data_IF_821757641131
#
_entry.id   IF_821757641131
#
_cell.length_a   1.000
_cell.length_b   1.000
_cell.length_c   1.000
_cell.angle_alpha   90.00
_cell.angle_beta   90.00
_cell.angle_gamma   90.00
#
_symmetry.space_group_name_H-M   'P 1'
#
loop_
_entity.id
_entity.type
_entity.pdbx_description
1 polymer ?
#
# COMPACT_ATOMS: atom_id res chain seq x y z
N UNK A 1 -10.92 -3.07 9.68
CA UNK A 1 -10.95 -1.06 9.73
C UNK A 1 -12.08 -0.64 8.70
N UNK A 2 -13.00 0.43 8.82
CA UNK A 2 -13.93 0.81 8.17
C UNK A 2 -13.73 1.16 6.75
N UNK A 3 -12.42 1.62 6.43
CA UNK A 3 -11.84 1.87 5.30
C UNK A 3 -10.49 1.20 5.44
N UNK A 4 -9.53 0.80 4.26
CA UNK A 4 -8.52 0.46 4.08
C UNK A 4 -7.88 0.23 2.41
N UNK A 5 -6.73 0.26 2.36
CA UNK A 5 -6.16 0.13 0.42
C UNK A 5 -6.27 -1.74 0.88
N UNK A 6 -6.70 -2.27 -0.61
CA UNK A 6 -7.20 -3.57 -0.48
C UNK A 6 -6.25 -4.37 -1.87
N UNK A 7 -4.66 -3.95 -1.84
CA UNK A 7 -3.62 -4.68 -2.92
C UNK A 7 -3.33 -3.40 -3.60
N UNK A 8 -2.42 -3.63 -4.83
CA UNK A 8 -2.19 -2.90 -6.07
C UNK A 8 -1.09 -3.61 -6.46
N UNK A 9 -0.78 -2.66 -7.98
CA UNK A 9 0.19 -3.24 -9.05
C UNK A 9 1.37 -2.29 -9.86
N UNK A 10 1.87 -1.88 -9.82
CA UNK A 10 2.41 -1.05 -10.60
C UNK A 10 2.46 -1.17 -12.16
N UNK A 11 2.24 0.18 -12.93
CA UNK A 11 2.19 0.03 -14.21
C UNK A 11 2.80 1.16 -14.66
N UNK A 12 4.25 0.79 -15.85
CA UNK A 12 4.53 1.81 -16.13
C UNK A 12 4.11 2.13 -17.86
N UNK A 13 4.13 3.68 -17.59
CA UNK A 13 3.78 4.41 -19.21
C UNK A 13 4.66 4.28 -20.43
N UNK A 14 4.14 3.32 -21.26
CA UNK A 14 4.94 3.93 -22.52
C UNK A 14 4.84 4.86 -23.68
N UNK A 15 5.22 5.75 -23.70
CA UNK A 15 5.01 6.74 -23.89
C UNK A 15 5.12 6.63 -25.64
N UNK A 16 5.75 5.55 -25.98
CA UNK A 16 6.10 5.50 -27.29
C UNK A 16 4.68 5.09 -28.04
N UNK A 17 4.69 3.72 -27.38
CA UNK A 17 3.29 3.08 -27.59
C UNK A 17 1.94 3.08 -27.67
N UNK A 18 1.91 4.30 -26.18
CA UNK A 18 0.65 5.05 -26.08
C UNK A 18 0.07 3.78 -24.65
N UNK A 19 0.81 2.97 -24.26
CA UNK A 19 0.28 1.97 -23.27
C UNK A 19 0.66 1.74 -22.34
N UNK A 20 0.16 1.21 -21.14
CA UNK A 20 0.84 0.84 -19.87
C UNK A 20 1.34 -0.56 -20.32
N UNK A 21 2.42 -0.73 -19.31
CA UNK A 21 3.14 -1.91 -19.25
C UNK A 21 3.27 -2.77 -17.77
N UNK A 22 2.88 -3.87 -17.60
CA UNK A 22 2.51 -4.45 -16.36
C UNK A 22 4.06 -4.39 -15.82
N UNK A 23 4.54 -3.58 -14.65
CA UNK A 23 6.13 -4.03 -13.82
C UNK A 23 6.33 -5.14 -13.97
N UNK A 24 7.40 -6.05 -14.36
CA UNK A 24 8.27 -7.16 -14.07
C UNK A 24 8.53 -7.43 -12.66
N UNK A 25 8.24 -5.97 -11.66
CA UNK A 25 9.17 -6.25 -10.57
C UNK A 25 7.60 -6.42 -9.30
N UNK A 26 6.70 -6.02 -9.72
CA UNK A 26 5.38 -6.74 -9.46
C UNK A 26 5.47 -8.07 -8.48
N UNK A 27 4.28 -8.12 -7.49
CA UNK A 27 5.14 -9.48 -6.81
C UNK A 27 3.83 -10.49 -7.30
N UNK A 28 3.01 -10.13 -7.80
CA UNK A 28 1.92 -11.26 -8.37
C UNK A 28 2.11 -11.12 -10.03
N UNK A 29 1.41 -12.12 -10.56
CA UNK A 29 1.68 -12.38 -11.94
C UNK A 29 0.33 -11.56 -12.39
N UNK A 30 0.28 -11.29 -13.85
CA UNK A 30 -0.93 -10.29 -14.28
C UNK A 30 -1.94 -11.71 -14.93
N UNK A 31 -3.10 -11.09 -13.87
CA UNK A 31 -4.41 -12.05 -14.13
C UNK A 31 -5.18 -11.28 -15.19
N UNK A 32 -6.20 -11.94 -15.98
CA UNK A 32 -7.41 -11.45 -16.99
C UNK A 32 -7.88 -10.56 -16.33
N UNK A 33 -8.16 -9.96 -14.89
CA UNK A 33 -8.89 -8.37 -14.67
C UNK A 33 -7.55 -7.58 -14.20
N UNK A 34 -6.01 -7.77 -13.98
CA UNK A 34 -5.30 -7.19 -14.72
C UNK A 34 -5.10 -6.48 -16.08
N UNK A 35 -5.56 -7.19 -16.88
CA UNK A 35 -5.90 -6.81 -18.46
C UNK A 35 -6.60 -6.10 -18.59
N UNK A 36 -8.26 -6.54 -18.36
CA UNK A 36 -9.10 -5.62 -18.38
C UNK A 36 -8.98 -4.14 -17.74
N UNK A 37 -8.17 -3.99 -17.02
CA UNK A 37 -7.78 -2.31 -15.93
C UNK A 37 -6.87 -2.11 -17.37
N UNK A 38 -5.61 -2.56 -17.55
CA UNK A 38 -4.80 -2.39 -18.59
C UNK A 38 -5.70 -1.75 -19.60
N UNK A 39 -6.53 -2.44 -20.74
CA UNK A 39 -7.06 -2.34 -21.25
C UNK A 39 -7.87 -0.54 -21.68
N UNK A 40 -8.56 -0.71 -20.25
CA UNK A 40 -9.44 0.51 -20.15
C UNK A 40 -8.48 1.71 -20.05
N UNK A 41 -7.43 1.99 -19.02
CA UNK A 41 -6.52 2.76 -19.07
C UNK A 41 -6.05 3.23 -20.43
N UNK A 42 -4.90 2.08 -21.27
CA UNK A 42 -4.87 2.23 -22.76
C UNK A 42 -5.45 3.02 -23.90
N UNK A 43 -6.94 3.02 -23.15
CA UNK A 43 -7.90 3.63 -23.98
C UNK A 43 -8.04 4.73 -23.62
N UNK A 44 -7.40 5.31 -22.71
CA UNK A 44 -7.20 6.23 -21.78
C UNK A 44 -6.24 7.13 -21.36
N UNK A 45 -5.00 6.26 -22.38
CA UNK A 45 -3.79 6.92 -21.90
C UNK A 45 -3.38 7.86 -21.63
N UNK A 46 -3.45 9.35 -22.09
CA UNK A 46 -3.02 10.45 -21.83
C UNK A 46 -3.44 11.37 -20.51
N UNK A 47 -5.11 10.61 -20.33
CA UNK A 47 -5.46 10.99 -19.20
C UNK A 47 -4.93 10.64 -17.93
N UNK A 48 -4.18 8.93 -17.98
CA UNK A 48 -3.72 8.36 -16.85
C UNK A 48 -2.42 8.57 -16.81
N UNK A 49 -1.50 8.79 -17.67
CA UNK A 49 0.03 9.22 -17.72
C UNK A 49 0.24 10.61 -16.83
N UNK A 50 -0.65 11.30 -16.95
CA UNK A 50 -0.26 12.84 -16.38
C UNK A 50 -1.23 13.01 -15.20
N UNK A 51 -1.21 11.66 -14.23
CA UNK A 51 -2.25 11.80 -12.89
C UNK A 51 -1.34 11.64 -12.04
N UNK A 52 -0.49 12.42 -12.12
CA UNK A 52 0.46 12.78 -10.26
C UNK A 52 0.46 12.03 -9.52
N UNK A 53 0.45 12.64 -8.13
CA UNK A 53 0.24 12.12 -6.67
C UNK A 53 -0.78 12.04 -6.17
N UNK A 54 -1.77 13.00 -7.16
CA UNK A 54 -3.65 12.69 -6.83
C UNK A 54 -4.15 11.68 -7.09
N UNK A 55 -3.57 11.49 -8.23
CA UNK A 55 -4.00 10.46 -9.23
C UNK A 55 -5.43 10.64 -10.05
N UNK A 56 -5.64 9.48 -10.68
CA UNK A 56 -7.03 9.16 -11.74
C UNK A 56 -7.89 8.02 -11.25
N UNK A 57 -9.15 8.28 -10.91
CA UNK A 57 -9.99 7.54 -10.18
C UNK A 57 -10.58 6.57 -11.51
N UNK A 58 -10.41 4.95 -11.57
CA UNK A 58 -10.61 4.09 -12.60
C UNK A 58 -12.17 3.78 -12.70
N UNK A 59 -12.83 4.22 -13.32
CA UNK A 59 -14.16 4.63 -13.45
C UNK A 59 -14.78 3.29 -14.14
N UNK A 60 -14.71 1.95 -14.29
CA UNK A 60 -15.20 0.56 -14.90
C UNK A 60 -15.69 0.23 -13.82
N UNK A 61 -16.25 -1.52 -14.58
CA UNK A 61 -17.32 -2.57 -13.41
C UNK A 61 -16.78 -3.06 -12.35
N UNK A 62 -17.15 -2.85 -11.07
CA UNK A 62 -16.59 -3.18 -9.99
C UNK A 62 -16.49 -4.58 -9.34
N UNK A 63 -17.07 -5.43 -10.27
CA UNK A 63 -17.05 -6.92 -10.34
C UNK A 63 -15.48 -6.76 -11.03
N UNK A 64 -15.19 -5.99 -11.95
CA UNK A 64 -13.62 -6.23 -12.55
C UNK A 64 -12.85 -6.16 -11.14
N UNK A 65 -12.95 -4.98 -10.46
CA UNK A 65 -11.96 -4.64 -8.94
C UNK A 65 -12.19 -5.98 -8.11
N UNK A 66 -13.75 -6.39 -7.41
CA UNK A 66 -13.61 -7.69 -6.88
C UNK A 66 -13.44 -9.20 -7.49
N UNK A 67 -12.86 -9.41 -8.12
CA UNK A 67 -12.60 -10.85 -8.99
C UNK A 67 -10.97 -10.37 -8.75
N UNK A 68 -10.54 -8.87 -9.30
CA UNK A 68 -8.96 -9.12 -9.12
C UNK A 68 -8.68 -9.33 -7.68
N UNK A 69 -9.46 -8.64 -6.41
CA UNK A 69 -9.06 -9.09 -5.10
C UNK A 69 -9.07 -9.93 -4.92
N UNK A 70 -10.16 -10.83 -5.33
CA UNK A 70 -10.60 -11.93 -4.59
C UNK A 70 -9.65 -13.20 -5.42
N UNK A 71 -9.03 -12.87 -6.74
CA UNK A 71 -7.50 -13.71 -7.18
C UNK A 71 -6.64 -13.41 -6.64
N UNK A 72 -6.54 -12.27 -6.27
CA UNK A 72 -5.09 -11.70 -5.93
C UNK A 72 -4.60 -12.38 -4.45
N UNK A 73 -5.78 -12.32 -3.51
CA UNK A 73 -5.87 -13.09 -2.00
C UNK A 73 -5.73 -14.79 -2.20
N UNK A 74 -6.45 -15.08 -3.09
CA UNK A 74 -6.37 -16.59 -3.51
C UNK A 74 -5.00 -17.08 -3.79
N UNK A 75 -4.09 -15.94 -4.67
CA UNK A 75 -3.28 -16.55 -4.90
C UNK A 75 -1.99 -16.40 -3.81
N UNK A 76 -2.37 -16.02 -2.93
CA UNK A 76 -1.59 -15.70 -1.36
C UNK A 76 -2.04 -16.84 -0.23
N UNK A 77 -2.96 -17.75 -0.78
CA UNK A 77 -3.63 -18.86 0.22
C UNK A 77 -4.09 -18.44 0.98
N UNK A 78 -5.07 -17.16 1.18
CA UNK A 78 -5.75 -16.30 2.03
C UNK A 78 -7.08 -16.98 1.65
N UNK A 79 -8.16 -17.47 2.57
CA UNK A 79 -9.08 -18.44 2.34
C UNK A 79 -10.51 -17.20 3.20
N UNK A 80 -10.07 -16.38 3.90
CA UNK A 80 -10.92 -15.74 4.86
C UNK A 80 -10.75 -14.43 4.95
N UNK A 81 -11.48 -13.67 5.02
CA UNK A 81 -11.00 -11.62 5.61
C UNK A 81 -11.64 -11.40 7.13
N UNK A 82 -10.61 -10.84 7.71
CA UNK A 82 -11.53 -10.35 8.75
C UNK A 82 -11.73 -8.95 8.59
N UNK A 83 -12.86 -8.33 9.53
CA UNK A 83 -13.05 -6.36 9.87
C UNK A 83 -13.70 -6.41 10.84
N UNK A 84 -13.39 -5.44 11.53
CA UNK A 84 -14.39 -4.75 12.77
C UNK A 84 -15.35 -3.82 12.45
N UNK A 85 -16.77 -4.19 12.94
CA UNK A 85 -17.88 -3.02 13.00
C UNK A 85 -18.29 -3.20 14.20
N UNK A 86 -18.56 -1.71 14.91
CA UNK A 86 -19.27 -1.42 15.96
C UNK A 86 -18.68 -1.79 17.25
N UNK A 87 -17.20 -2.74 17.15
CA UNK A 87 -16.84 -3.48 17.85
C UNK A 87 -16.68 -4.76 17.92
N UNK A 88 -17.54 -5.22 17.23
CA UNK A 88 -17.88 -7.08 16.13
C UNK A 88 -16.81 -7.48 15.42
N UNK A 89 -16.23 -8.53 15.65
CA UNK A 89 -15.74 -9.11 14.21
C UNK A 89 -16.40 -9.11 13.62
N UNK A 90 -16.49 -9.23 12.30
CA UNK A 90 -16.61 -10.24 11.00
C UNK A 90 -16.16 -10.94 10.25
N UNK A 91 -15.90 -11.65 10.04
CA UNK A 91 -15.03 -12.94 9.65
C UNK A 91 -16.04 -13.85 8.21
N UNK A 92 -15.04 -14.06 7.25
CA UNK A 92 -16.27 -13.91 5.87
C UNK A 92 -15.42 -15.26 5.25
N UNK A 93 -15.81 -15.90 4.16
CA UNK A 93 -15.19 -16.50 2.93
C UNK A 93 -14.51 -15.14 1.55
N UNK A 94 -13.77 -15.51 1.07
CA UNK A 94 -13.00 -14.59 0.05
C UNK A 94 -13.68 -14.25 -1.08
N UNK A 95 -14.33 -15.13 -1.54
CA UNK A 95 -15.88 -15.00 -2.11
C UNK A 95 -17.10 -14.22 -2.02
N UNK A 96 -17.15 -14.04 -0.87
CA UNK A 96 -18.12 -13.22 -0.13
C UNK A 96 -17.69 -11.83 -0.07
N UNK A 97 -16.59 -11.45 -0.55
CA UNK A 97 -16.02 -10.00 -0.48
C UNK A 97 -16.85 -8.71 -0.74
N UNK A 98 -17.52 -9.12 -2.42
CA UNK A 98 -18.37 -8.03 -2.69
C UNK A 98 -19.82 -7.44 -1.87
N UNK A 99 -20.29 -8.63 -0.82
CA UNK A 99 -20.99 -8.46 0.31
C UNK A 99 -21.01 -7.51 1.41
N UNK A 100 -19.56 -7.31 1.66
CA UNK A 100 -19.30 -6.89 2.73
C UNK A 100 -18.89 -5.73 2.25
N UNK A 101 -17.85 -5.38 1.50
CA UNK A 101 -16.89 -4.50 0.82
C UNK A 101 -16.92 -3.38 -0.33
N UNK A 102 -17.48 -2.42 -0.77
CA UNK A 102 -17.96 -1.42 -1.44
C UNK A 102 -16.25 -1.26 -1.39
N UNK A 103 -15.67 -1.73 -3.64
CA UNK A 103 -14.48 -0.95 -4.13
C UNK A 103 -14.49 -0.18 -4.84
N UNK A 104 -13.41 0.80 -4.89
CA UNK A 104 -12.83 1.58 -5.96
C UNK A 104 -11.38 1.41 -6.15
N UNK A 105 -11.01 2.03 -7.79
CA UNK A 105 -9.61 1.74 -7.74
C UNK A 105 -8.59 3.06 -8.72
N UNK A 106 -8.03 3.54 -8.52
CA UNK A 106 -7.42 4.51 -8.52
C UNK A 106 -5.48 4.53 -9.00
N UNK A 107 -5.19 5.19 -10.07
CA UNK A 107 -4.13 5.39 -10.94
C UNK A 107 -3.63 6.52 -9.79
N UNK A 108 -2.11 6.07 -9.63
CA UNK A 108 -1.57 7.18 -8.84
C UNK A 108 -0.27 6.82 -8.31
N UNK A 109 0.69 8.14 -8.29
CA UNK A 109 1.89 8.43 -7.85
C UNK A 109 2.34 7.55 -6.15
N UNK A 110 2.99 6.47 -6.15
CA UNK A 110 3.44 6.28 -4.56
C UNK A 110 4.74 6.21 -4.72
N UNK A 111 5.14 7.64 -3.21
CA UNK A 111 6.77 7.31 -3.32
C UNK A 111 6.83 5.66 -2.40
N UNK A 112 7.68 5.16 -2.84
CA UNK A 112 7.91 3.86 -2.33
C UNK A 112 8.28 4.25 -0.53
N UNK A 113 8.13 3.41 0.02
CA UNK A 113 8.25 2.88 1.74
C UNK A 113 9.97 3.58 2.07
N UNK A 114 10.12 3.98 3.13
CA UNK A 114 11.18 3.67 4.11
C UNK A 114 11.93 2.93 4.96
N UNK A 115 13.49 2.74 4.44
CA UNK A 115 13.91 1.85 4.67
C UNK A 115 14.59 2.24 6.58
N UNK A 116 15.28 1.50 7.10
CA UNK A 116 15.90 1.66 8.74
C UNK A 116 17.22 2.45 7.98
N UNK A 117 17.91 3.13 8.33
CA UNK A 117 19.41 3.45 8.39
C UNK A 117 20.58 2.24 8.25
N UNK A 118 21.52 2.40 7.88
CA UNK A 118 22.30 1.39 7.76
C UNK A 118 23.82 1.96 7.88
N UNK A 119 25.11 1.23 7.38
CA UNK A 119 26.16 1.70 7.33
C UNK A 119 26.69 2.24 5.84
N UNK A 120 25.98 1.93 5.15
CA UNK A 120 25.94 2.64 3.53
C UNK A 120 25.78 3.82 3.65
N UNK A 121 24.89 4.29 4.32
CA UNK A 121 23.87 6.31 4.30
C UNK A 121 24.30 6.72 5.66
N UNK A 122 25.35 6.23 6.52
CA UNK A 122 25.31 6.76 7.98
C UNK A 122 25.85 8.17 7.26
N UNK A 123 26.63 8.45 6.80
CA UNK A 123 27.94 9.66 6.41
C UNK A 123 27.02 10.63 5.91
N UNK A 124 25.93 10.45 4.98
CA UNK A 124 25.25 10.89 4.57
C UNK A 124 24.07 11.37 5.39
N UNK A 125 23.69 11.04 6.78
CA UNK A 125 22.50 11.19 7.88
C UNK A 125 23.65 11.98 8.93
N UNK A 126 24.33 11.43 8.74
CA UNK A 126 25.68 12.14 9.96
C UNK A 126 25.70 13.85 9.11
N UNK A 127 25.88 14.00 7.36
CA UNK A 127 25.79 15.18 6.84
C UNK A 127 24.50 15.79 7.63
N UNK A 128 23.60 15.31 6.75
CA UNK A 128 22.12 16.17 7.20
C UNK A 128 21.67 16.82 8.61
N UNK A 129 21.93 15.67 9.55
CA UNK A 129 22.30 16.59 10.90
C UNK A 129 23.26 17.49 11.33
N UNK A 130 24.28 17.95 11.05
CA UNK A 130 25.29 18.84 10.44
C UNK A 130 24.45 20.09 10.11
N UNK A 131 24.04 20.39 8.97
CA UNK A 131 23.42 21.16 8.38
C UNK A 131 22.04 21.63 9.08
N UNK A 132 21.18 20.35 9.65
CA UNK A 132 20.48 20.68 10.48
C UNK A 132 20.47 21.47 12.30
N UNK A 133 21.89 21.27 12.02
CA UNK A 133 22.40 21.92 13.09
C UNK A 133 21.98 21.25 15.28
N UNK A 134 21.80 19.91 14.67
CA UNK A 134 21.53 19.08 15.32
C UNK A 134 22.35 18.15 15.84
N UNK A 135 22.58 18.04 17.42
CA UNK A 135 23.75 17.39 17.99
C UNK A 135 22.78 16.18 18.48
N UNK A 136 23.79 15.13 18.67
CA UNK A 136 23.19 13.47 18.51
C UNK A 136 24.33 12.93 19.01
N UNK A 137 24.19 11.79 19.27
CA UNK A 137 25.23 10.03 19.48
C UNK A 137 24.78 9.07 18.58
N UNK A 138 25.19 8.04 18.34
CA UNK A 138 25.08 6.94 17.94
C UNK A 138 24.45 5.81 19.27
N UNK A 139 23.78 5.32 19.40
CA UNK A 139 23.71 3.71 19.65
C UNK A 139 23.42 2.81 18.42
N UNK A 140 24.55 2.24 18.29
CA UNK A 140 24.39 1.42 17.48
C UNK A 140 23.92 2.22 16.03
N UNK A 141 22.48 1.25 15.98
CA UNK A 141 21.92 2.70 14.18
C UNK A 141 20.77 3.24 14.42
N UNK A 142 20.42 3.41 15.79
CA UNK A 142 19.71 4.25 16.57
C UNK A 142 20.31 5.44 17.08
N UNK A 143 20.01 6.57 17.24
CA UNK A 143 20.45 7.62 17.94
C UNK A 143 19.81 8.42 18.99
N UNK A 144 20.92 8.73 19.93
CA UNK A 144 20.22 9.67 20.89
C UNK A 144 20.83 11.33 21.11
N UNK A 145 19.81 11.69 21.67
CA UNK A 145 19.54 13.63 21.53
C UNK A 145 19.01 13.60 22.61
N UNK A 146 19.57 14.82 23.34
CA UNK A 146 19.25 15.69 24.34
C UNK A 146 17.65 16.36 24.02
N UNK A 147 17.72 16.76 22.21
CA UNK A 147 16.66 17.29 21.71
C UNK A 147 15.75 16.35 21.58
N UNK A 148 14.58 16.68 21.03
CA UNK A 148 13.23 16.28 21.43
C UNK A 148 12.91 16.09 19.65
N UNK A 149 13.25 15.01 18.99
CA UNK A 149 13.26 14.77 17.90
C UNK A 149 12.31 13.78 16.74
N UNK A 150 10.99 13.47 17.39
CA UNK A 150 10.42 12.74 16.90
C UNK A 150 9.75 13.43 16.10
N UNK A 151 9.59 13.17 14.86
CA UNK A 151 9.02 13.44 13.42
C UNK A 151 9.68 14.15 12.91
N UNK A 152 11.27 14.61 13.30
CA UNK A 152 12.00 15.63 12.85
C UNK A 152 12.70 14.77 11.37
N UNK A 153 12.43 15.58 9.97
CA UNK A 153 12.89 15.31 9.14
C UNK A 153 13.87 16.15 8.65
N UNK A 154 15.32 15.54 8.36
CA UNK A 154 16.38 16.28 7.90
C UNK A 154 17.01 15.57 6.53
N UNK A 155 17.60 16.75 5.19
CA UNK A 155 17.76 15.99 4.39
C UNK A 155 19.63 15.84 4.28
N UNK A 156 19.99 14.75 3.64
CA UNK A 156 21.49 14.51 3.30
C UNK A 156 20.96 15.02 1.92
N UNK A 157 22.47 14.58 1.51
CA UNK A 157 22.82 15.07 -0.49
C UNK A 157 22.20 14.07 -1.16
N UNK A 158 22.16 12.72 -0.72
CA UNK A 158 20.85 11.71 -1.01
C UNK A 158 20.16 11.49 -1.01
N UNK A 159 19.94 11.08 0.33
CA UNK A 159 18.38 10.82 0.85
C UNK A 159 18.40 11.68 2.25
N UNK A 160 16.39 11.98 2.03
CA UNK A 160 15.97 12.36 3.17
C UNK A 160 15.90 11.53 4.36
N UNK A 161 15.55 11.95 5.57
CA UNK A 161 15.72 11.05 6.22
C UNK A 161 14.16 11.44 7.56
N UNK A 162 13.71 10.63 8.18
CA UNK A 162 12.69 10.59 9.25
C UNK A 162 13.46 10.19 10.47
N UNK A 163 13.14 10.99 11.60
CA UNK A 163 13.25 10.70 12.85
C UNK A 163 12.27 10.18 13.90
N UNK A 164 12.12 9.03 14.56
CA UNK A 164 11.40 8.30 15.14
C UNK A 164 11.31 8.12 16.74
N UNK A 165 10.58 8.49 17.79
CA UNK A 165 11.06 8.09 18.81
C UNK A 165 11.05 6.18 19.22
N UNK A 166 11.63 5.98 19.59
CA UNK A 166 11.72 4.44 19.94
C UNK A 166 12.73 3.94 21.04
N UNK A 167 11.63 4.36 22.22
CA UNK A 167 11.71 4.24 23.72
C UNK A 167 12.27 5.44 24.11
N UNK A 168 13.71 5.12 24.70
CA UNK A 168 14.93 6.68 25.27
C UNK A 168 15.54 6.58 24.11
N UNK A 169 16.01 6.19 22.79
CA UNK A 169 16.31 6.55 21.31
C UNK A 169 15.80 6.46 20.57
N UNK A 170 15.77 7.01 19.47
CA UNK A 170 15.06 7.53 18.11
C UNK A 170 15.61 6.49 17.17
N UNK A 171 14.92 6.09 16.47
CA UNK A 171 14.94 5.33 14.87
C UNK A 171 15.23 6.15 13.87
N UNK A 172 16.10 6.10 12.79
CA UNK A 172 16.38 7.05 11.50
C UNK A 172 15.45 5.86 10.28
N UNK A 173 14.89 6.44 9.79
CA UNK A 173 13.83 6.07 8.58
C UNK A 173 14.38 6.70 6.97
N UNK A 174 15.35 6.22 6.60
CA UNK A 174 15.77 6.67 4.94
C UNK A 174 14.39 6.00 3.98
N UNK A 175 14.46 7.56 3.32
CA UNK A 175 13.31 8.00 3.04
C UNK A 175 13.58 7.81 1.31
N UNK A 176 12.76 6.68 0.81
CA UNK A 176 13.33 5.92 -0.43
C UNK A 176 12.76 7.58 -1.93
N UNK A 177 13.33 7.38 -2.56
CA UNK A 177 13.37 8.54 -3.98
C UNK A 177 12.51 8.02 -4.93
N UNK A 178 12.45 6.79 -5.16
CA UNK A 178 11.66 6.37 -6.15
C UNK A 178 9.81 6.47 -5.64
N UNK A 179 9.48 6.95 -7.26
CA UNK A 179 8.17 7.37 -6.99
C UNK A 179 7.35 6.69 -8.27
N UNK A 180 7.08 5.64 -7.56
CA UNK A 180 6.12 4.79 -9.24
C UNK A 180 4.52 4.95 -9.02
N UNK A 181 3.82 5.27 -10.39
CA UNK A 181 2.32 5.33 -10.58
C UNK A 181 2.10 3.44 -10.41
N UNK A 182 1.06 3.22 -9.81
CA UNK A 182 0.20 2.42 -9.29
C UNK A 182 -0.95 2.34 -9.34
N UNK A 183 -1.82 1.09 -10.01
CA UNK A 183 -3.22 0.95 -9.50
C UNK A 183 -3.30 0.64 -8.27
N UNK A 184 -4.17 1.19 -7.74
CA UNK A 184 -4.29 0.88 -5.96
C UNK A 184 -5.71 0.57 -5.35
N UNK A 185 -6.09 -0.44 -5.09
CA UNK A 185 -7.57 -0.23 -4.99
C UNK A 185 -7.70 0.35 -3.41
N UNK A 186 -9.05 0.63 -3.31
CA UNK A 186 -9.52 1.01 -1.50
C UNK A 186 -10.96 0.70 -1.34
N UNK A 187 -11.01 0.12 -0.33
CA UNK A 187 -11.95 -0.74 0.16
C UNK A 187 -12.72 -0.39 1.24
N UNK A 188 -14.38 0.33 1.58
CA UNK A 188 -15.06 0.35 2.46
C UNK A 188 -16.14 -0.25 3.05
N UNK A 189 -16.24 -0.50 4.02
CA UNK A 189 -17.43 -1.79 4.77
C UNK A 189 -18.87 -0.83 4.48
N UNK A 190 -19.60 -2.05 3.80
CA UNK A 190 -20.82 -2.16 3.55
C UNK A 190 -21.69 -1.99 4.27
N UNK A 191 -23.09 -1.57 4.46
CA UNK A 191 -24.10 -2.22 5.39
C UNK A 191 -24.35 -4.22 4.82
N UNK A 192 -24.20 -4.59 5.57
CA UNK A 192 -24.23 -6.23 5.12
C UNK A 192 -25.41 -6.79 6.03
N UNK A 193 -26.42 -7.80 4.92
CA UNK A 193 -26.84 -9.41 5.50
C UNK A 193 -26.18 -9.87 6.71
N UNK A 194 -26.99 -9.66 8.01
CA UNK A 194 -26.80 -9.98 9.58
C UNK A 194 -26.66 -11.59 8.81
N UNK A 195 -28.11 -12.63 8.55
CA UNK A 195 -27.97 -13.68 8.58
C UNK A 195 -26.81 -14.54 7.22
N UNK A 196 -26.59 -13.65 6.62
CA UNK A 196 -25.64 -13.89 5.96
C UNK A 196 -24.20 -13.79 6.46
N UNK A 197 -23.97 -13.09 7.19
CA UNK A 197 -22.75 -13.08 8.01
C UNK A 197 -22.69 -13.82 9.06
N UNK A 198 -23.71 -14.54 10.06
CA UNK A 198 -24.07 -15.63 10.40
C UNK A 198 -23.83 -16.92 9.80
N UNK A 199 -23.78 -16.97 8.44
CA UNK A 199 -23.76 -18.34 7.74
C UNK A 199 -22.26 -18.48 7.12
N UNK A 200 -21.55 -17.35 6.86
CA UNK A 200 -20.30 -16.79 7.00
C UNK A 200 -19.38 -17.81 7.98
N UNK A 201 -19.25 -17.07 9.24
CA UNK A 201 -18.93 -17.67 10.14
C UNK A 201 -19.12 -18.97 10.78
N UNK A 202 -20.30 -19.30 10.80
CA UNK A 202 -19.90 -21.10 10.32
C UNK A 202 -18.89 -21.99 9.69
N UNK A 203 -19.11 -21.08 8.55
CA UNK A 203 -17.89 -21.78 7.93
C UNK A 203 -16.79 -21.27 8.15
N UNK A 204 -16.45 -20.27 8.35
CA UNK A 204 -15.30 -20.06 9.00
C UNK A 204 -14.77 -20.84 10.03
N UNK A 205 -15.11 -21.47 11.47
CA UNK A 205 -15.67 -22.28 12.29
C UNK A 205 -15.62 -23.72 11.76
N UNK A 206 -16.11 -24.28 10.81
CA UNK A 206 -15.93 -25.53 10.29
C UNK A 206 -14.82 -25.52 9.75
N UNK A 207 -14.01 -24.10 9.03
CA UNK A 207 -12.74 -24.55 8.26
C UNK A 207 -11.57 -24.71 9.55
N UNK A 208 -11.76 -24.14 10.70
CA UNK A 208 -10.55 -24.37 11.74
C UNK A 208 -11.09 -25.57 12.29
N UNK A 209 -11.66 -26.36 12.55
CA UNK A 209 -12.49 -27.51 13.12
C UNK A 209 -11.64 -28.62 12.42
N UNK A 210 -10.88 -28.44 11.52
CA UNK A 210 -10.06 -29.44 10.69
C UNK A 210 -8.33 -30.02 11.42
#
# INVERSE_FOLDING_TARGET
>A
MHSAQCGQFVLLPDLKNGVFRYSPKNKTNENEYTRMIVDFMDSNFYEFCDSGTAGLDINMPKSVFYNWIINYYKEKGAEFFITKDRGEFLIFPIDQFPKYFNVTAKYREKKSGSSSLNNSNRFDFEYAMGIADIDFSFSGLDIISDRYLDGTKVSGDKYDYLIKENGSNYKVRKLSNTRNANVIFSIELMNYDVEQQKRDLIKFEKAISK
#
